data_IF_491982897871
#
_entry.id   IF_491982897871
#
_cell.length_a   1.000
_cell.length_b   1.000
_cell.length_c   1.000
_cell.angle_alpha   90.00
_cell.angle_beta   90.00
_cell.angle_gamma   90.00
#
_symmetry.space_group_name_H-M   'P 1'
#
loop_
_entity.id
_entity.type
_entity.pdbx_description
1 polymer ?
#
# COMPACT_ATOMS: atom_id res chain seq x y z
N UNK A 1 9.75 -7.27 -8.31
CA UNK A 1 8.55 -6.80 -9.03
C UNK A 1 8.32 -6.12 -10.35
N UNK A 2 8.42 -6.93 -11.57
CA UNK A 2 8.68 -6.69 -12.89
C UNK A 2 7.70 -5.69 -13.45
N UNK A 3 6.22 -5.93 -13.07
CA UNK A 3 5.10 -5.19 -13.88
C UNK A 3 4.89 -4.03 -13.22
N UNK A 4 5.36 -3.65 -11.64
CA UNK A 4 4.98 -2.38 -11.17
C UNK A 4 5.93 -1.56 -11.81
N UNK A 5 5.45 -0.11 -11.87
CA UNK A 5 6.00 1.43 -12.07
C UNK A 5 6.42 2.04 -10.98
N UNK A 6 6.21 1.40 -9.81
CA UNK A 6 6.18 2.63 -8.54
C UNK A 6 5.68 3.68 -8.64
N UNK A 7 4.36 3.74 -9.32
CA UNK A 7 3.59 5.20 -9.26
C UNK A 7 3.30 6.06 -7.76
N UNK A 8 2.90 4.56 -6.62
CA UNK A 8 1.59 5.06 -5.61
C UNK A 8 0.83 5.13 -5.84
N UNK A 9 0.41 4.73 -6.86
CA UNK A 9 -1.70 5.02 -6.83
C UNK A 9 -2.03 3.59 -6.26
N UNK A 10 -1.37 2.62 -5.86
CA UNK A 10 -2.36 1.28 -5.25
C UNK A 10 -2.49 1.96 -3.49
N UNK A 11 -1.23 2.38 -2.87
CA UNK A 11 -1.23 3.11 -1.74
C UNK A 11 -2.61 4.34 -1.59
N UNK A 12 -2.65 5.38 -2.56
CA UNK A 12 -3.38 6.30 -2.82
C UNK A 12 -4.76 5.61 -2.98
N UNK A 13 -5.29 4.46 -3.67
CA UNK A 13 -6.50 3.81 -3.94
C UNK A 13 -6.68 2.84 -2.84
N UNK A 14 -5.99 2.40 -1.98
CA UNK A 14 -6.01 1.51 -0.80
C UNK A 14 -7.29 2.12 0.37
N UNK A 15 -8.23 1.60 0.60
CA UNK A 15 -8.99 2.58 1.67
C UNK A 15 -8.47 2.53 3.12
N UNK A 16 -8.06 1.34 3.46
CA UNK A 16 -7.75 0.71 4.63
C UNK A 16 -5.60 0.71 5.04
N UNK A 17 -5.55 1.40 4.11
CA UNK A 17 -3.98 1.50 4.10
C UNK A 17 -3.19 0.00 4.41
N UNK A 18 -3.43 -0.97 3.54
CA UNK A 18 -3.03 -2.35 3.59
C UNK A 18 -1.97 -2.10 3.03
N UNK A 19 -1.63 -1.71 1.96
CA UNK A 19 -0.57 -1.66 1.10
C UNK A 19 -0.42 -0.15 1.09
N UNK A 20 1.14 0.00 1.26
CA UNK A 20 2.13 1.48 1.50
C UNK A 20 3.71 0.90 0.42
N UNK A 21 3.66 2.35 -0.50
CA UNK A 21 5.28 2.17 -0.90
C UNK A 21 6.35 2.83 -0.42
N UNK A 22 7.58 2.21 0.41
CA UNK A 22 8.43 2.04 0.90
C UNK A 22 9.48 2.94 0.15
N UNK A 23 10.54 3.56 1.01
CA UNK A 23 11.36 4.36 0.34
C UNK A 23 12.47 2.94 -0.11
N UNK A 24 12.58 1.83 0.03
CA UNK A 24 13.54 0.93 -0.65
C UNK A 24 13.87 0.71 -2.02
N UNK A 25 15.10 1.27 -2.91
CA UNK A 25 15.49 1.64 -3.64
C UNK A 25 16.26 0.67 -4.37
N UNK A 26 17.04 -0.08 -3.35
CA UNK A 26 18.01 -1.23 -3.41
C UNK A 26 17.32 -2.43 -4.14
N UNK A 27 16.64 -2.52 -4.98
CA UNK A 27 15.89 -4.00 -5.31
C UNK A 27 15.92 -4.63 -6.45
N UNK A 28 17.31 -4.57 -6.84
CA UNK A 28 17.98 -5.32 -8.20
C UNK A 28 17.93 -6.80 -7.70
N UNK A 29 17.46 -7.65 -8.73
CA UNK A 29 17.84 -9.12 -8.38
C UNK A 29 18.31 -10.03 -9.87
N UNK A 30 19.24 -10.87 -9.69
CA UNK A 30 19.45 -11.32 -10.63
C UNK A 30 18.34 -12.66 -11.92
N UNK A 31 17.67 -13.08 -11.37
CA UNK A 31 16.73 -13.39 -12.24
C UNK A 31 15.42 -12.90 -12.02
N UNK A 32 14.65 -13.04 -13.07
CA UNK A 32 13.06 -12.44 -13.29
C UNK A 32 11.98 -12.93 -12.54
N UNK A 33 12.67 -14.12 -12.06
CA UNK A 33 11.48 -14.70 -11.13
C UNK A 33 11.53 -14.17 -9.60
N UNK A 34 12.38 -13.87 -9.42
CA UNK A 34 12.68 -13.37 -7.87
C UNK A 34 11.99 -11.56 -7.80
N UNK A 35 11.63 -11.14 -9.08
CA UNK A 35 10.98 -10.18 -9.02
C UNK A 35 9.66 -10.45 -8.98
N UNK A 36 9.22 -11.49 -8.46
CA UNK A 36 7.55 -11.57 -8.64
C UNK A 36 7.49 -12.10 -6.96
N UNK A 37 6.79 -10.64 -6.22
CA UNK A 37 6.49 -10.72 -5.15
C UNK A 37 4.96 -11.28 -4.86
N UNK A 38 5.13 -12.80 -3.52
CA UNK A 38 4.12 -12.94 -3.38
C UNK A 38 3.29 -12.65 -1.94
N UNK A 39 2.43 -12.84 -1.79
CA UNK A 39 1.12 -12.38 -0.62
C UNK A 39 2.38 -11.88 0.46
N UNK A 40 2.66 -13.42 1.12
CA UNK A 40 3.40 -13.98 2.66
C UNK A 40 4.92 -12.84 2.15
N UNK A 41 5.70 -12.46 1.35
CA UNK A 41 6.53 -11.74 0.83
C UNK A 41 6.32 -10.09 1.43
N UNK A 42 5.10 -10.39 1.42
CA UNK A 42 4.62 -8.51 1.07
C UNK A 42 4.13 -8.20 2.90
N UNK A 43 3.80 -9.34 3.46
CA UNK A 43 3.54 -8.82 4.84
C UNK A 43 4.28 -8.55 5.79
N UNK A 44 4.49 -7.18 6.11
CA UNK A 44 5.08 -6.82 7.43
C UNK A 44 4.00 -5.90 7.88
N UNK A 45 5.05 -5.89 9.42
CA UNK A 45 4.01 -4.62 10.28
C UNK A 45 4.36 -3.56 9.81
N UNK A 46 2.71 -2.44 9.57
CA UNK A 46 2.50 -1.55 9.07
C UNK A 46 3.25 -0.69 9.41
N UNK A 47 3.91 0.23 8.34
CA UNK A 47 4.95 1.70 8.77
C UNK A 47 3.84 2.65 9.47
N UNK A 48 3.12 2.48 8.76
CA UNK A 48 2.17 3.91 9.10
C UNK A 48 0.89 3.10 10.17
N UNK A 49 0.34 3.65 11.37
CA UNK A 49 -0.89 3.37 11.66
C UNK A 49 -1.99 4.35 11.52
N UNK A 50 -3.24 4.14 10.60
CA UNK A 50 -4.22 5.04 9.75
C UNK A 50 -4.60 3.92 8.98
N UNK A 51 -6.27 4.33 9.54
CA UNK A 51 -6.80 4.86 10.58
C UNK A 51 -6.90 3.02 11.58
N UNK A 52 -6.73 2.93 12.32
CA UNK A 52 -7.24 3.07 13.62
C UNK A 52 -8.76 2.00 13.85
N UNK A 53 -8.35 1.71 14.62
CA UNK A 53 -9.65 0.75 14.98
C UNK A 53 -11.21 1.84 15.75
N UNK A 54 -11.02 2.51 15.25
CA UNK A 54 -11.95 3.61 15.18
C UNK A 54 -12.08 5.14 14.55
N UNK A 55 -13.16 4.67 14.22
CA UNK A 55 -14.27 5.23 13.01
C UNK A 55 -14.12 7.07 13.21
N UNK A 56 -13.65 7.17 14.18
CA UNK A 56 -14.06 8.85 14.81
C UNK A 56 -13.14 9.70 14.28
N UNK A 57 -11.71 9.15 13.67
CA UNK A 57 -10.49 10.07 13.35
C UNK A 57 -10.60 10.61 12.36
N UNK A 58 -11.68 10.51 11.51
CA UNK A 58 -11.25 11.43 10.19
C UNK A 58 -12.37 12.48 9.84
N UNK A 59 -11.65 13.53 9.87
CA UNK A 59 -12.08 14.85 9.41
C UNK A 59 -12.99 15.23 8.34
N UNK A 60 -13.78 14.11 7.58
CA UNK A 60 -14.85 13.80 6.81
C UNK A 60 -15.51 12.61 7.32
N UNK A 61 -16.68 12.35 7.33
CA UNK A 61 -17.76 11.43 7.99
C UNK A 61 -17.68 10.35 6.97
N UNK A 62 -16.58 10.43 5.13
CA UNK A 62 -17.43 9.39 4.54
C UNK A 62 -15.86 9.80 3.96
N UNK A 63 -15.13 8.22 3.46
CA UNK A 63 -14.09 8.22 3.29
C UNK A 63 -14.32 8.30 1.58
N UNK A 64 -13.44 9.33 1.24
CA UNK A 64 -12.96 9.92 0.06
C UNK A 64 -13.89 9.63 -1.50
N UNK A 65 -13.35 8.18 -1.26
CA UNK A 65 -14.26 6.78 -2.38
C UNK A 65 -15.76 6.86 -2.18
N UNK A 66 -15.62 6.90 -1.27
CA UNK A 66 -17.73 7.29 -1.27
C UNK A 66 -18.59 8.17 -1.25
N UNK A 67 -18.02 9.42 -1.17
CA UNK A 67 -18.05 11.10 -1.60
C UNK A 67 -18.24 10.97 -3.29
N UNK A 68 -17.63 10.45 -3.91
CA UNK A 68 -17.64 11.17 -5.27
C UNK A 68 -17.89 10.18 -6.39
N UNK A 69 -18.79 9.02 -5.46
CA UNK A 69 -19.71 7.72 -7.00
C UNK A 69 -20.77 8.06 -6.84
#
# INVERSE_FOLDING_TARGET
MSRCIFCGYCELACPFDAITLGNEYELAEYDRDDQIYTKDMLLAEPIKRVPVADAELYDTPIPYYRAHS
#
